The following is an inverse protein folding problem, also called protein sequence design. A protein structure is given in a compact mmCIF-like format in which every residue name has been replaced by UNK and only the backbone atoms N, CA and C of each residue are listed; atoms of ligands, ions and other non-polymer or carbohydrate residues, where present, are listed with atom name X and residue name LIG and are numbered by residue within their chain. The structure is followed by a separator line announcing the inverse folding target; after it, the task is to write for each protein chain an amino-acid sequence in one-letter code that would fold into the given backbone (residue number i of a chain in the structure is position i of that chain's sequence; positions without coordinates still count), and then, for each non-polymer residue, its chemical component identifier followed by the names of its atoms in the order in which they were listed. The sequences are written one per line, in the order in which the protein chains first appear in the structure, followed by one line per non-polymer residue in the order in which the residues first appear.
data_IF_415636751170
#
_entry.id   IF_415636751170
#
_cell.length_a   1.000
_cell.length_b   1.000
_cell.length_c   1.000
_cell.angle_alpha   90.00
_cell.angle_beta   90.00
_cell.angle_gamma   90.00
#
_symmetry.space_group_name_H-M   'P 1'
#
loop_
_entity.id
_entity.type
_entity.pdbx_description
1 polymer ?
#
# COMPACT_ATOMS: atom_id res chain seq x y z
N UNK A 1 -22.64 2.79 6.01
CA UNK A 1 -21.23 2.52 7.51
C UNK A 1 -20.44 1.83 6.98
N UNK A 2 -19.25 2.63 7.06
CA UNK A 2 -18.22 1.59 6.57
C UNK A 2 -17.90 0.48 7.42
N UNK A 3 -17.58 -0.65 7.09
CA UNK A 3 -17.58 -1.85 8.16
C UNK A 3 -15.83 -1.44 9.04
N UNK A 4 -15.71 -2.00 10.08
CA UNK A 4 -14.85 -2.67 10.91
C UNK A 4 -13.34 -2.13 9.88
N UNK A 5 -13.51 -3.39 9.31
CA UNK A 5 -12.52 -3.74 8.03
C UNK A 5 -12.10 -2.74 7.04
N UNK A 6 -13.17 -2.08 6.50
CA UNK A 6 -12.95 -1.03 5.30
C UNK A 6 -12.16 0.24 6.48
N UNK A 7 -13.01 0.76 7.83
CA UNK A 7 -11.63 1.35 8.49
C UNK A 7 -10.32 1.53 8.44
N UNK A 8 -10.32 -0.55 8.54
CA UNK A 8 -8.86 -0.69 9.06
C UNK A 8 -8.43 -0.90 7.71
N UNK A 9 -8.53 -0.69 6.53
CA UNK A 9 -7.82 -0.82 4.93
C UNK A 9 -7.32 0.86 4.80
N UNK A 10 -8.83 2.06 5.40
CA UNK A 10 -8.34 2.99 4.69
C UNK A 10 -7.41 3.62 5.91
N UNK A 11 -7.33 3.35 6.90
CA UNK A 11 -5.91 3.43 7.52
C UNK A 11 -4.66 3.08 7.80
N UNK A 12 -4.89 1.55 6.91
CA UNK A 12 -2.95 0.94 6.51
C UNK A 12 -3.21 1.82 4.90
N UNK A 13 -3.83 1.92 4.01
CA UNK A 13 -3.57 2.56 2.80
C UNK A 13 -3.07 3.80 3.23
N UNK A 14 -3.19 4.64 3.93
CA UNK A 14 -2.61 6.03 4.60
C UNK A 14 -0.84 5.81 4.70
N UNK A 15 -0.50 5.20 5.56
CA UNK A 15 0.78 4.61 6.07
C UNK A 15 1.12 4.10 4.78
N UNK A 16 0.95 3.22 3.69
CA UNK A 16 1.42 2.67 2.39
C UNK A 16 1.65 3.65 1.64
N UNK A 17 0.71 4.33 1.79
CA UNK A 17 0.94 5.63 0.30
C UNK A 17 2.31 6.61 1.36
N UNK A 18 2.34 6.68 2.27
CA UNK A 18 3.02 7.76 2.82
C UNK A 18 4.62 6.69 2.81
N UNK A 19 4.96 5.29 2.73
CA UNK A 19 6.02 4.72 2.39
C UNK A 19 6.39 4.71 1.26
N UNK A 20 5.54 4.51 0.36
CA UNK A 20 5.63 4.55 -1.25
C UNK A 20 6.16 5.84 -1.55
N UNK A 21 5.60 7.00 -1.53
CA UNK A 21 6.66 8.38 -1.45
C UNK A 21 6.93 9.13 -0.58
N UNK A 22 7.55 8.67 0.75
CA UNK A 22 9.01 8.83 1.23
C UNK A 22 9.40 8.39 1.58
N UNK A 23 9.62 7.26 1.19
CA UNK A 23 10.96 6.40 2.09
C UNK A 23 11.22 6.19 0.17
N UNK A 24 12.82 5.02 0.74
CA UNK A 24 13.68 4.58 -0.63
C UNK A 24 13.32 3.67 -0.46
N UNK A 25 12.69 2.93 0.16
CA UNK A 25 12.30 1.51 0.55
C UNK A 25 11.69 0.77 -1.41
N UNK A 26 12.40 -0.47 -1.34
CA UNK A 26 11.11 -1.27 -2.52
C UNK A 26 10.33 -1.65 -2.29
N UNK A 27 8.93 -2.51 -3.11
CA UNK A 27 7.79 -2.80 -3.05
C UNK A 27 8.24 -3.82 -1.69
N UNK A 28 9.14 -4.79 -2.03
CA UNK A 28 9.33 -5.81 -1.36
C UNK A 28 9.69 -5.27 0.13
N UNK A 29 10.10 -4.29 0.45
CA UNK A 29 10.81 -3.92 2.06
C UNK A 29 9.91 -3.51 2.51
N UNK A 30 8.33 -2.91 1.78
CA UNK A 30 7.29 -1.94 2.18
C UNK A 30 6.57 -2.83 2.43
N UNK A 31 6.46 -4.17 1.59
CA UNK A 31 5.33 -5.14 2.05
C UNK A 31 5.12 -6.08 3.07
N UNK A 32 6.74 -6.21 3.34
CA UNK A 32 7.69 -6.84 5.00
C UNK A 32 7.13 -5.71 5.99
N UNK A 33 7.51 -4.46 5.91
CA UNK A 33 7.41 -3.68 7.01
C UNK A 33 5.78 -3.74 7.71
N UNK A 34 4.87 -3.64 6.53
CA UNK A 34 3.45 -3.37 6.77
C UNK A 34 3.17 -4.91 7.14
N UNK A 35 3.89 -5.90 7.37
CA UNK A 35 3.11 -7.00 7.34
C UNK A 35 2.40 -7.92 6.48
N UNK A 36 2.35 -7.68 5.13
CA UNK A 36 1.89 -8.41 4.04
C UNK A 36 2.55 -9.56 3.83
N UNK A 37 1.36 -10.64 3.69
CA UNK A 37 2.15 -12.04 3.95
C UNK A 37 2.75 -12.20 2.68
N UNK A 38 2.89 -11.46 1.70
CA UNK A 38 3.94 -11.34 0.25
C UNK A 38 3.45 -10.39 -0.82
N UNK A 39 4.42 -9.90 -1.49
CA UNK A 39 4.38 -8.78 -2.18
C UNK A 39 3.00 -8.50 -3.07
N UNK A 40 2.98 -9.85 -3.50
CA UNK A 40 1.81 -10.08 -4.13
C UNK A 40 0.30 -9.61 -3.59
N UNK A 41 0.26 -10.03 -2.65
CA UNK A 41 -0.85 -9.66 -1.66
C UNK A 41 -1.02 -7.83 -1.24
N UNK A 42 0.28 -7.49 -1.52
CA UNK A 42 0.59 -5.99 -1.07
C UNK A 42 0.08 -5.20 -2.41
N UNK A 43 0.62 -5.88 -3.62
CA UNK A 43 0.39 -5.22 -4.91
C UNK A 43 -1.25 -5.30 -5.05
N UNK A 44 -1.83 -6.17 -4.92
CA UNK A 44 -3.34 -6.22 -5.00
C UNK A 44 -4.10 -5.59 -4.18
N UNK A 45 -3.71 -5.41 -3.23
CA UNK A 45 -3.95 -4.54 -1.77
C UNK A 45 -4.14 -3.20 -2.61
N UNK A 46 -2.68 -2.73 -3.02
CA UNK A 46 -2.57 -1.13 -3.43
C UNK A 46 -3.37 -1.01 -4.27
N UNK A 47 -3.28 -1.79 -5.53
CA UNK A 47 -3.75 -1.86 -7.28
C UNK A 47 -5.54 -1.43 -6.46
N UNK A 48 -5.99 -2.60 -5.87
CA UNK A 48 -7.65 -2.10 -5.02
C UNK A 48 -7.75 -1.41 -5.15
N UNK A 49 -6.85 -0.68 -4.05
CA UNK A 49 -7.29 0.55 -3.19
C UNK A 49 -7.26 1.86 -3.86
N UNK A 50 -6.07 2.11 -4.99
CA UNK A 50 -5.34 3.08 -5.69
C UNK A 50 -6.27 3.12 -7.29
N UNK A 51 -6.20 2.00 -7.76
CA UNK A 51 -6.06 1.96 -9.20
C UNK A 51 -4.93 1.59 -10.14
N UNK A 52 -3.83 1.94 -9.29
CA UNK A 52 -2.96 2.02 -9.88
C UNK A 52 -1.20 0.69 -9.07
N UNK A 53 -0.58 0.72 -9.54
CA UNK A 53 0.70 0.21 -9.34
C UNK A 53 1.05 0.84 -8.32
N UNK A 54 2.14 0.46 -7.26
CA UNK A 54 3.18 0.99 -6.14
C UNK A 54 4.16 2.02 -6.51
N UNK A 55 4.75 1.35 -7.83
CA UNK A 55 5.52 1.72 -8.82
C UNK A 55 5.31 2.67 -9.77
N UNK A 56 4.23 2.70 -10.15
CA UNK A 56 3.27 3.90 -10.66
C UNK A 56 2.73 5.17 -9.99
N UNK A 57 2.41 5.03 -8.67
CA UNK A 57 2.14 5.42 -7.93
C UNK A 57 3.74 6.84 -7.77
N UNK A 58 4.68 6.01 -7.18
CA UNK A 58 6.03 6.32 -7.22
C UNK A 58 6.28 7.59 -8.14
N UNK A 59 6.00 7.35 -9.47
CA UNK A 59 6.68 7.94 -10.61
C UNK A 59 5.67 9.08 -10.64
N UNK A 60 4.40 9.32 -10.13
CA UNK A 60 3.48 10.19 -10.92
C UNK A 60 4.00 11.61 -9.55
N UNK A 61 4.27 11.79 -8.68
CA UNK A 61 4.74 12.81 -7.73
C UNK A 61 5.86 13.18 -7.88
#
# INVERSE_FOLDING_TARGET
LNTALQIIHERLMIEVKREVLFSNNTVSEISNRLNFSDVSNFNRFFKKMTGQTANHFRKTI
#
